data_IF_357521098672
#
_entry.id   IF_357521098672
#
_cell.length_a   1.000
_cell.length_b   1.000
_cell.length_c   1.000
_cell.angle_alpha   90.00
_cell.angle_beta   90.00
_cell.angle_gamma   90.00
#
_symmetry.space_group_name_H-M   'P 1'
#
loop_
_entity.id
_entity.type
_entity.pdbx_description
1 polymer ?
#
# COMPACT_ATOMS: atom_id res chain seq x y z
N UNK A 1 -16.46 -5.29 14.56
CA UNK A 1 -15.22 -6.08 13.99
C UNK A 1 -14.70 -6.08 12.95
N UNK A 2 -15.22 -5.63 12.10
CA UNK A 2 -14.76 -5.68 10.61
C UNK A 2 -14.44 -4.59 9.98
N UNK A 3 -14.56 -3.57 10.64
CA UNK A 3 -13.96 -1.75 10.22
C UNK A 3 -12.11 -1.88 9.83
N UNK A 4 -11.48 -3.09 10.36
CA UNK A 4 -9.93 -2.62 10.18
C UNK A 4 -9.84 -3.85 8.97
N UNK A 5 -10.35 -4.40 8.74
CA UNK A 5 -9.93 -5.65 7.84
C UNK A 5 -10.37 -4.87 6.09
N UNK A 6 -10.71 -3.90 6.19
CA UNK A 6 -10.18 -3.54 4.83
C UNK A 6 -9.40 -2.54 4.51
N UNK A 7 -8.89 -1.82 5.57
CA UNK A 7 -7.56 -1.12 5.17
C UNK A 7 -6.03 -1.77 5.43
N UNK A 8 -6.13 -2.86 6.10
CA UNK A 8 -5.43 -4.23 6.10
C UNK A 8 -5.13 -4.76 4.87
N UNK A 9 -6.62 -5.33 4.24
CA UNK A 9 -6.61 -5.73 3.14
C UNK A 9 -5.74 -5.41 2.28
N UNK A 10 -6.00 -3.92 1.88
CA UNK A 10 -5.98 -3.11 0.75
C UNK A 10 -4.10 -2.85 0.77
N UNK A 11 -3.63 -2.67 2.05
CA UNK A 11 -2.04 -2.54 2.32
C UNK A 11 -1.48 -3.66 2.30
N UNK A 12 -2.29 -5.01 2.28
CA UNK A 12 -1.36 -6.40 1.96
C UNK A 12 -1.28 -6.19 0.11
N UNK A 13 -2.67 -6.11 -0.43
CA UNK A 13 -3.00 -5.90 -1.84
C UNK A 13 -1.90 -5.15 -2.57
N UNK A 14 -2.02 -4.09 -1.83
CA UNK A 14 -0.42 -2.88 -2.55
C UNK A 14 0.51 -3.51 -2.46
N UNK A 15 0.96 -3.81 -1.78
CA UNK A 15 2.34 -4.73 -1.02
C UNK A 15 2.75 -5.77 -2.18
N UNK A 16 1.75 -6.23 -2.47
CA UNK A 16 1.74 -7.55 -3.93
C UNK A 16 1.92 -6.94 -4.88
N UNK A 17 1.31 -5.73 -4.85
CA UNK A 17 1.37 -5.07 -6.73
C UNK A 17 3.43 -4.61 -6.47
N UNK A 18 3.76 -3.60 -5.19
CA UNK A 18 4.41 -3.36 -5.06
C UNK A 18 5.65 -4.29 -5.77
N UNK A 19 5.81 -5.39 -5.37
CA UNK A 19 6.71 -6.45 -5.28
C UNK A 19 6.51 -6.99 -7.09
N UNK A 20 5.57 -7.17 -7.69
CA UNK A 20 4.95 -7.06 -9.05
C UNK A 20 5.99 -5.69 -9.62
N UNK A 21 5.70 -4.85 -9.18
CA UNK A 21 6.32 -3.69 -10.12
C UNK A 21 7.89 -3.51 -10.00
N UNK A 22 8.41 -3.98 -8.55
CA UNK A 22 10.19 -4.35 -8.43
C UNK A 22 10.41 -5.39 -9.51
N UNK A 23 9.76 -6.48 -9.58
CA UNK A 23 9.83 -7.17 -10.91
C UNK A 23 10.07 -6.71 -11.86
N UNK A 24 9.37 -6.22 -12.38
CA UNK A 24 9.21 -5.29 -13.68
C UNK A 24 10.25 -4.72 -13.55
N UNK A 25 10.89 -3.76 -12.85
CA UNK A 25 12.03 -2.78 -12.92
C UNK A 25 13.43 -3.83 -12.63
N UNK A 26 13.34 -4.79 -12.12
CA UNK A 26 14.58 -5.79 -12.46
C UNK A 26 14.70 -5.99 -13.61
N UNK A 27 13.81 -6.23 -14.48
CA UNK A 27 13.43 -6.84 -15.93
C UNK A 27 13.52 -6.22 -16.95
N UNK A 28 13.89 -4.28 -16.45
CA UNK A 28 14.14 -3.33 -17.24
C UNK A 28 13.25 -3.18 -18.05
N UNK A 29 11.81 -3.91 -17.99
CA UNK A 29 10.65 -3.21 -18.81
C UNK A 29 10.67 -1.80 -19.12
N UNK A 30 10.32 -1.34 -20.75
CA UNK A 30 9.89 0.26 -20.67
C UNK A 30 8.78 0.30 -19.56
N UNK A 31 9.13 0.86 -18.66
CA UNK A 31 8.00 1.96 -17.72
C UNK A 31 7.78 1.29 -16.32
N UNK A 32 9.11 0.44 -16.38
CA UNK A 32 9.11 -0.23 -14.81
C UNK A 32 9.55 0.66 -13.52
N UNK A 33 10.03 1.96 -13.76
CA UNK A 33 10.74 2.90 -12.74
C UNK A 33 9.20 3.51 -12.68
N UNK A 34 8.29 3.99 -13.81
CA UNK A 34 7.10 4.51 -13.57
C UNK A 34 5.90 3.74 -12.73
N UNK A 35 5.97 2.39 -12.83
CA UNK A 35 5.07 1.50 -12.28
C UNK A 35 5.01 1.35 -11.11
N UNK A 36 6.87 1.13 -10.75
CA UNK A 36 7.36 1.00 -9.28
C UNK A 36 7.15 2.15 -8.41
N UNK A 37 7.45 3.41 -9.14
CA UNK A 37 7.37 4.63 -8.73
C UNK A 37 5.56 5.06 -8.27
N UNK A 38 4.80 5.00 -8.61
CA UNK A 38 3.42 4.99 -8.52
C UNK A 38 2.74 3.96 -7.54
N UNK A 39 3.46 2.77 -7.52
CA UNK A 39 3.13 1.99 -6.35
C UNK A 39 3.95 2.02 -4.72
N UNK A 40 4.84 2.79 -5.18
CA UNK A 40 5.37 3.28 -3.76
C UNK A 40 4.81 4.19 -3.60
N UNK A 41 4.06 5.35 -3.88
CA UNK A 41 3.11 6.56 -3.72
C UNK A 41 2.11 6.04 -2.71
N UNK A 42 1.13 5.09 -3.92
CA UNK A 42 -0.24 4.34 -3.19
C UNK A 42 0.16 3.80 -1.70
N UNK A 43 1.47 3.20 -1.46
CA UNK A 43 1.74 2.22 -0.38
C UNK A 43 2.27 3.74 1.00
N UNK A 44 2.50 4.76 0.05
CA UNK A 44 2.60 5.64 1.29
C UNK A 44 1.32 6.36 2.07
N UNK A 45 0.51 6.69 1.08
CA UNK A 45 -1.28 6.46 1.35
C UNK A 45 -1.89 5.99 2.10
N UNK A 46 -1.18 4.22 1.59
CA UNK A 46 -1.75 3.56 2.47
C UNK A 46 -1.40 3.43 3.99
N UNK A 47 -0.27 3.51 4.43
CA UNK A 47 -0.11 3.22 5.83
C UNK A 47 -0.32 4.65 6.26
N UNK A 48 -0.17 5.77 5.71
CA UNK A 48 -0.52 7.30 6.35
C UNK A 48 -2.24 6.97 6.72
N UNK A 49 -3.24 6.41 5.73
CA UNK A 49 -4.11 5.92 6.21
C UNK A 49 -4.73 4.94 6.95
N UNK A 50 -3.76 3.62 7.17
CA UNK A 50 -3.58 2.95 8.31
C UNK A 50 -3.65 3.65 9.53
N UNK A 51 -2.58 4.03 10.21
CA UNK A 51 -2.42 4.79 10.91
C UNK A 51 -3.09 6.00 11.11
N UNK A 52 -3.95 6.78 10.21
CA UNK A 52 -4.88 7.58 11.13
C UNK A 52 -6.53 6.44 11.53
N UNK A 53 -6.40 5.74 10.71
CA UNK A 53 -7.42 4.88 11.34
C UNK A 53 -7.30 4.19 12.87
N UNK A 54 -6.07 3.54 13.08
CA UNK A 54 -5.46 3.42 14.04
C UNK A 54 -5.79 4.42 15.53
N UNK A 55 -5.39 5.62 15.23
CA UNK A 55 -5.58 6.85 15.93
C UNK A 55 -7.28 6.74 16.10
N UNK A 56 -7.69 7.07 15.33
CA UNK A 56 -9.34 6.98 15.06
C UNK A 56 -10.01 5.98 15.80
N UNK A 57 -9.56 5.28 15.71
CA UNK A 57 -10.25 4.01 16.38
C UNK A 57 -10.23 4.21 18.11
N UNK A 58 -8.86 4.41 18.35
CA UNK A 58 -8.50 4.65 19.84
C UNK A 58 -9.20 5.88 20.77
N UNK A 59 -9.22 6.63 20.40
CA UNK A 59 -10.49 7.48 20.76
C UNK A 59 -11.95 7.35 20.63
N UNK A 60 -12.38 6.18 21.05
CA UNK A 60 -13.60 5.36 20.88
C UNK A 60 -13.65 4.35 22.34
N UNK A 61 -12.84 4.47 22.69
CA UNK A 61 -12.55 3.70 24.08
C UNK A 61 -12.98 4.66 25.08
#
# INVERSE_FOLDING_TARGET
MTRFRTPLILFVAGTVFLVIGMAFRIMHWPGGQLITGSMMMVQGFAIVWLIVLLFRSDKKL
#
